data_IF_136676984329
#
_entry.id   IF_136676984329
#
_cell.length_a   1.000
_cell.length_b   1.000
_cell.length_c   1.000
_cell.angle_alpha   90.00
_cell.angle_beta   90.00
_cell.angle_gamma   90.00
#
_symmetry.space_group_name_H-M   'P 1'
#
loop_
_entity.id
_entity.type
_entity.pdbx_description
1 polymer ?
#
# COMPACT_ATOMS: atom_id res chain seq x y z
N UNK A 1 -15.20 -6.17 7.79
CA UNK A 1 -14.11 -5.74 6.54
C UNK A 1 -15.66 -5.98 5.95
N UNK A 2 -15.48 -5.11 4.95
CA UNK A 2 -16.66 -5.40 3.70
C UNK A 2 -15.95 -5.79 2.38
N UNK A 3 -16.68 -6.60 1.12
CA UNK A 3 -16.22 -6.79 -0.01
C UNK A 3 -17.16 -5.54 -0.71
N UNK A 4 -15.98 -4.72 -1.98
CA UNK A 4 -16.83 -4.04 -2.44
C UNK A 4 -16.16 -3.87 -3.78
N UNK A 5 -17.01 -3.36 -4.90
CA UNK A 5 -16.27 -3.25 -5.78
C UNK A 5 -16.31 -1.64 -6.56
N UNK A 6 -14.61 -1.22 -7.35
CA UNK A 6 -14.93 0.22 -7.20
C UNK A 6 -15.70 0.44 -8.53
N UNK A 7 -16.16 1.51 -8.85
CA UNK A 7 -16.84 2.11 -9.94
C UNK A 7 -16.12 3.32 -10.50
N UNK A 8 -15.19 3.50 -9.63
CA UNK A 8 -14.52 5.15 -9.95
C UNK A 8 -13.09 5.40 -9.56
N UNK A 9 -12.45 5.79 -9.72
CA UNK A 9 -10.71 6.48 -8.97
C UNK A 9 -10.30 7.13 -10.08
N UNK A 10 -9.93 8.72 -10.17
CA UNK A 10 -10.40 9.26 -8.91
C UNK A 10 -12.19 9.43 -9.21
N UNK A 11 -12.55 9.69 -7.21
CA UNK A 11 -14.15 9.67 -7.10
C UNK A 11 -14.91 10.60 -8.56
N UNK A 12 -15.69 10.12 -8.60
CA UNK A 12 -16.76 11.75 -9.76
C UNK A 12 -16.92 12.49 -8.52
N UNK A 13 -17.35 12.06 -7.03
CA UNK A 13 -18.07 12.90 -6.52
C UNK A 13 -16.86 13.80 -5.46
N UNK A 14 -16.02 13.12 -5.08
CA UNK A 14 -14.97 14.66 -4.52
C UNK A 14 -13.55 14.68 -5.54
N UNK A 15 -13.10 14.50 -6.37
CA UNK A 15 -12.64 14.07 -7.45
C UNK A 15 -10.93 14.14 -6.83
N UNK A 16 -10.98 13.31 -5.66
CA UNK A 16 -9.26 13.33 -5.22
C UNK A 16 -8.80 11.70 -5.88
N UNK A 17 -7.66 12.02 -6.21
CA UNK A 17 -6.81 10.33 -6.63
C UNK A 17 -6.22 9.51 -5.45
N UNK A 18 -7.31 10.25 -3.67
CA UNK A 18 -6.84 9.09 -2.87
C UNK A 18 -8.53 8.78 -2.61
N UNK A 19 -9.43 9.18 -3.44
CA UNK A 19 -11.10 8.51 -3.14
C UNK A 19 -11.50 8.49 -4.00
N UNK A 20 -11.90 6.35 -3.90
CA UNK A 20 -12.86 5.96 -5.22
C UNK A 20 -14.61 5.84 -4.73
N UNK A 21 -15.38 5.82 -5.85
CA UNK A 21 -16.60 5.51 -5.92
C UNK A 21 -16.63 3.67 -5.48
N UNK A 22 -17.47 2.80 -4.96
CA UNK A 22 -17.40 2.09 -4.87
C UNK A 22 -18.92 1.64 -4.88
N UNK A 23 -19.08 -0.17 -4.58
CA UNK A 23 -20.71 -0.41 -4.38
C UNK A 23 -20.23 -1.83 -3.83
N UNK A 24 -21.46 -1.72 -2.69
CA UNK A 24 -21.44 -3.51 -2.61
C UNK A 24 -22.35 -4.29 -3.22
N UNK A 25 -22.18 -5.42 -3.08
CA UNK A 25 -22.95 -6.79 -3.57
C UNK A 25 -24.68 -6.41 -3.87
N UNK A 26 -25.16 -5.35 -3.22
CA UNK A 26 -26.85 -4.94 -3.00
C UNK A 26 -26.31 -3.95 -3.93
N UNK A 27 -25.50 -3.10 -4.84
CA UNK A 27 -26.11 -1.95 -5.54
C UNK A 27 -25.40 -0.67 -4.76
N UNK A 28 -25.56 -0.47 -3.32
CA UNK A 28 -25.46 0.42 -2.53
C UNK A 28 -23.42 1.46 -2.71
N UNK A 29 -24.25 2.75 -3.35
CA UNK A 29 -22.93 3.56 -3.55
C UNK A 29 -22.26 4.00 -2.06
N UNK A 30 -20.99 3.73 -1.97
CA UNK A 30 -19.99 4.64 -0.83
C UNK A 30 -18.66 5.02 -1.46
N UNK A 31 -18.54 5.72 -0.71
CA UNK A 31 -17.21 6.75 -0.93
C UNK A 31 -15.90 5.45 -0.01
N UNK A 32 -14.98 5.53 -0.87
CA UNK A 32 -14.08 4.57 -0.08
C UNK A 32 -12.66 5.31 -0.49
N UNK A 33 -11.55 5.35 0.99
CA UNK A 33 -10.43 6.17 0.77
C UNK A 33 -9.48 5.27 0.63
N UNK A 34 -8.76 5.19 -0.36
CA UNK A 34 -7.51 4.51 -0.99
C UNK A 34 -5.84 5.30 -0.50
N UNK A 35 -5.57 4.91 0.31
CA UNK A 35 -4.64 5.88 0.78
C UNK A 35 -3.02 5.33 -0.04
N UNK A 36 -3.06 4.13 -1.07
CA UNK A 36 -1.65 4.23 -1.62
C UNK A 36 -2.28 4.32 -2.99
N UNK A 37 -1.36 5.33 -3.60
CA UNK A 37 -1.07 5.67 -5.05
C UNK A 37 -0.83 4.89 -5.94
N UNK A 38 0.24 4.46 -5.37
CA UNK A 38 1.14 3.04 -6.26
C UNK A 38 0.06 2.16 -6.49
N UNK A 39 -1.13 1.68 -6.54
CA UNK A 39 -2.13 0.81 -6.56
C UNK A 39 -2.76 0.96 -8.07
N UNK A 40 -2.44 2.14 -8.98
CA UNK A 40 -3.31 2.65 -9.81
C UNK A 40 -3.51 1.41 -11.43
N UNK A 41 -2.98 1.04 -11.30
CA UNK A 41 -3.52 -0.25 -12.43
C UNK A 41 -4.28 -1.55 -11.68
N UNK A 42 -3.79 -1.57 -10.29
CA UNK A 42 -4.87 -2.75 -9.41
C UNK A 42 -5.76 -2.19 -8.97
N UNK A 43 -6.12 -1.16 -9.33
CA UNK A 43 -7.09 -0.21 -8.27
C UNK A 43 -7.87 0.42 -9.72
N UNK A 44 -9.29 0.07 -10.52
CA UNK A 44 -9.56 0.45 -11.73
C UNK A 44 -11.36 0.04 -11.48
N UNK A 45 -11.97 0.46 -12.31
CA UNK A 45 -13.18 -0.01 -12.07
C UNK A 45 -13.48 -1.17 -12.55
N UNK A 46 -14.66 -2.02 -11.63
CA UNK A 46 -14.22 -3.47 -11.33
C UNK A 46 -13.72 -4.18 -10.42
N UNK A 47 -12.92 -3.85 -10.38
CA UNK A 47 -11.55 -4.33 -9.14
C UNK A 47 -12.57 -4.36 -8.12
N UNK A 48 -12.45 -5.60 -7.34
CA UNK A 48 -13.39 -5.75 -5.94
C UNK A 48 -12.01 -5.41 -4.84
N UNK A 49 -12.37 -4.87 -3.87
CA UNK A 49 -11.58 -4.75 -2.62
C UNK A 49 -11.86 -4.96 -1.77
N UNK A 50 -11.18 -5.24 -0.34
CA UNK A 50 -11.56 -5.24 0.79
C UNK A 50 -11.53 -4.53 1.77
N UNK A 51 -12.29 -3.53 2.28
CA UNK A 51 -12.50 -2.21 2.85
C UNK A 51 -12.59 -2.45 4.62
N UNK A 52 -12.44 -1.18 5.59
CA UNK A 52 -13.06 -1.20 6.54
C UNK A 52 -13.78 -0.03 7.14
N UNK A 53 -14.78 0.28 7.74
CA UNK A 53 -15.32 1.10 8.04
C UNK A 53 -14.37 2.75 8.27
N UNK A 54 -14.44 3.45 7.70
CA UNK A 54 -14.03 4.69 8.46
C UNK A 54 -14.11 4.91 10.29
N UNK A 55 -13.43 5.15 10.85
CA UNK A 55 -13.31 5.29 12.24
C UNK A 55 -14.27 6.45 12.61
N UNK A 56 -13.47 7.46 11.90
CA UNK A 56 -13.71 9.38 12.32
C UNK A 56 -14.95 9.38 11.56
N UNK A 57 -15.51 10.09 12.93
CA UNK A 57 -16.90 11.01 12.50
C UNK A 57 -17.02 12.39 11.62
N UNK A 58 -15.96 12.77 11.17
CA UNK A 58 -15.17 13.63 10.44
C UNK A 58 -14.99 12.93 9.01
N UNK A 59 -14.73 11.77 8.84
CA UNK A 59 -14.24 11.24 7.33
C UNK A 59 -15.46 11.62 6.39
N UNK A 60 -14.67 12.36 5.20
CA UNK A 60 -15.71 11.79 3.83
C UNK A 60 -15.84 11.03 3.67
N UNK A 61 -15.36 9.81 4.25
CA UNK A 61 -15.38 8.31 3.43
C UNK A 61 -15.87 7.46 4.23
N UNK A 62 -16.53 6.44 3.59
CA UNK A 62 -17.54 5.64 4.59
C UNK A 62 -16.39 4.15 4.65
N UNK A 63 -15.57 4.05 4.01
CA UNK A 63 -14.93 3.30 3.96
C UNK A 63 -13.47 3.27 3.70
N UNK A 64 -12.46 1.93 4.12
CA UNK A 64 -10.61 2.63 3.58
C UNK A 64 -10.26 1.49 3.19
N UNK A 65 -9.64 1.13 1.86
CA UNK A 65 -9.36 0.38 1.63
C UNK A 65 -7.85 -0.19 2.21
N UNK A 66 -8.56 -2.09 2.27
CA UNK A 66 -7.20 -2.59 3.43
C UNK A 66 -6.59 -3.13 2.04
N UNK A 67 -7.20 -4.25 1.40
CA UNK A 67 -6.75 -4.61 -0.03
C UNK A 67 -7.75 -5.05 -1.49
N UNK A 68 -6.56 -5.26 -2.39
CA UNK A 68 -6.99 -5.70 -3.75
C UNK A 68 -6.91 -6.47 -3.82
N UNK A 69 -7.88 -7.71 -4.70
CA UNK A 69 -7.99 -8.85 -5.59
C UNK A 69 -6.97 -8.52 -6.67
N UNK A 70 -6.14 -9.23 -7.19
CA UNK A 70 -6.07 -9.15 -8.40
C UNK A 70 -6.25 -10.72 -9.11
N UNK A 71 -6.47 -10.26 -10.17
CA UNK A 71 -6.61 -11.69 -11.06
C UNK A 71 -5.49 -11.39 -12.25
N UNK A 72 -4.52 -11.80 -12.03
CA UNK A 72 -2.93 -11.91 -12.96
C UNK A 72 -3.30 -13.49 -13.93
N UNK A 73 -3.41 -13.63 -14.98
CA UNK A 73 -2.89 -14.68 -16.17
C UNK A 73 -2.20 -15.85 -14.68
N UNK A 74 -2.75 -17.01 -14.60
CA UNK A 74 -2.18 -17.96 -13.68
C UNK A 74 -2.17 -17.75 -12.27
N UNK A 75 -2.66 -16.86 -11.73
CA UNK A 75 -3.10 -16.31 -10.28
C UNK A 75 -4.55 -16.34 -10.12
N UNK A 76 -5.18 -16.57 -9.95
CA UNK A 76 -6.54 -17.49 -9.62
C UNK A 76 -6.22 -16.27 -8.28
N UNK A 77 -7.18 -14.83 -8.24
CA UNK A 77 -7.53 -14.47 -6.57
C UNK A 77 -6.41 -14.11 -5.67
N UNK A 78 -5.30 -13.95 -6.09
CA UNK A 78 -3.77 -13.04 -5.08
C UNK A 78 -4.38 -11.71 -4.44
N UNK A 79 -4.70 -11.80 -3.18
CA UNK A 79 -4.98 -10.35 -2.59
C UNK A 79 -3.78 -9.58 -2.11
N UNK A 80 -3.63 -8.22 -2.78
CA UNK A 80 -2.71 -7.64 -2.23
C UNK A 80 -3.02 -6.69 -1.11
N UNK A 81 -2.03 -6.17 -0.22
CA UNK A 81 -2.14 -4.78 0.83
C UNK A 81 -1.79 -4.07 -0.02
N UNK A 82 -3.37 -3.20 0.08
CA UNK A 82 -3.58 -1.67 -0.07
C UNK A 82 -3.09 -0.41 0.24
N UNK A 83 -3.40 -0.80 2.18
CA UNK A 83 -3.13 0.23 3.31
C UNK A 83 -1.67 0.40 3.36
N UNK A 84 -0.73 0.94 3.50
CA UNK A 84 0.64 0.81 3.85
C UNK A 84 0.37 1.18 5.40
N UNK A 85 -0.62 1.69 5.99
CA UNK A 85 -0.47 1.75 7.84
C UNK A 85 -1.21 0.52 8.19
N UNK A 86 -1.37 -0.38 7.20
CA UNK A 86 -1.42 -1.73 7.95
C UNK A 86 -0.03 -2.61 7.37
N UNK A 87 0.47 -2.08 7.02
CA UNK A 87 1.88 -2.85 6.96
C UNK A 87 2.96 -2.21 7.80
N UNK A 88 3.11 -1.24 8.19
CA UNK A 88 3.50 -0.55 9.50
C UNK A 88 3.23 -1.38 10.71
N UNK A 89 1.52 -1.98 10.81
CA UNK A 89 1.34 -2.43 12.12
C UNK A 89 1.82 -3.33 12.25
N UNK A 90 1.48 -4.28 11.01
CA UNK A 90 2.14 -5.43 10.78
C UNK A 90 3.46 -6.14 11.07
N UNK A 91 4.38 -5.30 10.83
CA UNK A 91 5.53 -4.61 10.75
C UNK A 91 5.66 -4.78 12.01
N UNK A 92 5.65 -3.39 12.74
CA UNK A 92 5.41 -3.70 14.68
C UNK A 92 5.18 -4.57 15.38
N UNK A 93 4.39 -5.56 14.91
CA UNK A 93 3.80 -6.50 15.21
C UNK A 93 5.07 -7.65 15.60
N UNK A 94 5.13 -8.24 14.45
CA UNK A 94 6.06 -8.97 13.55
C UNK A 94 7.71 -8.64 14.87
N UNK A 95 8.18 -7.46 15.14
CA UNK A 95 9.16 -7.36 15.93
C UNK A 95 9.07 -7.72 17.46
N UNK A 96 7.92 -6.94 17.84
CA UNK A 96 7.12 -7.09 19.30
C UNK A 96 7.12 -8.71 19.31
N UNK A 97 7.11 -9.42 18.74
CA UNK A 97 6.25 -10.92 18.83
C UNK A 97 7.57 -11.68 18.69
N UNK A 98 8.52 -10.58 18.09
CA UNK A 98 10.20 -11.74 17.96
C UNK A 98 10.07 -12.53 17.16
N UNK A 99 9.19 -12.72 15.75
CA UNK A 99 8.74 -13.61 14.50
C UNK A 99 9.78 -13.15 13.59
N UNK A 100 10.59 -11.94 13.76
CA UNK A 100 11.53 -11.50 12.97
C UNK A 100 11.82 -10.12 14.02
N UNK A 101 13.59 -10.86 14.37
CA UNK A 101 13.63 -9.58 15.18
C UNK A 101 15.08 -9.51 14.40
N UNK A 102 15.36 -8.26 13.53
CA UNK A 102 17.26 -8.37 12.52
C UNK A 102 18.29 -7.63 14.16
N UNK A 103 17.90 -7.03 14.90
CA UNK A 103 18.14 -6.31 15.65
C UNK A 103 17.84 -6.79 17.49
N UNK A 104 18.10 -8.32 17.64
CA UNK A 104 17.77 -8.76 19.00
C UNK A 104 18.07 -8.53 20.25
N UNK A 105 19.15 -6.91 20.23
CA UNK A 105 19.61 -6.47 21.26
C UNK A 105 19.04 -5.18 21.83
N UNK A 106 18.12 -5.31 20.73
CA UNK A 106 17.20 -3.66 20.81
C UNK A 106 15.78 -4.14 21.18
N UNK A 107 15.26 -2.82 21.87
CA UNK A 107 13.91 -2.90 22.41
C UNK A 107 12.73 -1.77 21.53
N UNK A 108 11.59 -1.87 21.20
CA UNK A 108 10.79 -1.31 20.53
C UNK A 108 10.25 -0.43 21.07
N UNK A 109 10.79 1.08 20.77
CA UNK A 109 10.58 2.27 21.48
C UNK A 109 9.03 2.66 21.82
N UNK A 110 8.25 2.91 22.70
CA UNK A 110 6.62 3.01 22.34
C UNK A 110 6.32 4.88 21.96
N UNK A 111 6.79 5.07 21.59
CA UNK A 111 7.05 6.76 21.10
C UNK A 111 8.42 7.15 20.06
N UNK A 112 8.24 7.94 19.11
CA UNK A 112 9.62 8.64 18.32
C UNK A 112 10.19 9.21 19.45
N UNK A 113 11.52 9.10 19.84
CA UNK A 113 12.56 9.63 20.50
C UNK A 113 12.82 11.52 20.02
N UNK A 114 12.40 12.03 21.27
CA UNK A 114 12.28 13.28 20.90
C UNK A 114 13.78 14.52 20.69
N UNK A 115 14.86 13.55 19.98
CA UNK A 115 15.85 13.74 20.16
C UNK A 115 16.58 13.23 18.37
N UNK A 116 15.58 12.49 17.72
CA UNK A 116 15.27 12.03 16.35
C UNK A 116 14.52 13.39 15.87
N UNK A 117 14.87 13.47 14.89
CA UNK A 117 14.20 14.47 13.93
C UNK A 117 13.67 14.02 12.48
N UNK A 118 13.81 12.45 12.36
CA UNK A 118 13.50 11.46 11.14
C UNK A 118 11.99 11.22 11.67
N UNK A 119 11.25 11.16 10.75
CA UNK A 119 10.34 10.44 11.28
C UNK A 119 10.25 9.09 10.57
N UNK A 120 10.74 7.96 11.18
CA UNK A 120 10.15 6.79 10.61
C UNK A 120 9.10 5.86 11.51
N UNK A 121 8.76 5.31 10.69
CA UNK A 121 7.47 4.25 10.78
C UNK A 121 8.04 3.22 12.89
N UNK A 122 8.98 2.66 12.67
CA UNK A 122 9.72 1.91 14.41
C UNK A 122 10.68 1.90 14.40
N UNK A 123 11.11 2.86 16.15
CA UNK A 123 11.70 3.09 16.24
C UNK A 123 12.46 1.78 17.09
N UNK A 124 13.61 1.39 17.16
CA UNK A 124 14.48 0.77 18.21
C UNK A 124 15.35 1.45 19.08
N UNK A 125 15.73 0.88 20.15
CA UNK A 125 16.66 1.51 20.93
C UNK A 125 17.41 0.51 21.74
N UNK A 126 18.84 0.48 21.95
CA UNK A 126 19.79 -0.26 22.37
C UNK A 126 20.65 0.41 23.46
N UNK A 127 20.74 0.66 24.59
CA UNK A 127 21.93 2.27 25.47
C UNK A 127 21.55 3.24 24.30
N UNK A 128 22.53 3.71 24.11
CA UNK A 128 22.61 5.06 23.05
C UNK A 128 22.34 5.30 21.41
N UNK A 129 22.31 3.95 21.33
CA UNK A 129 22.33 3.17 19.90
C UNK A 129 20.45 3.65 19.20
N UNK A 130 20.35 3.95 18.70
CA UNK A 130 19.08 3.53 17.62
C UNK A 130 19.46 3.22 16.21
N UNK A 131 17.95 2.06 15.94
CA UNK A 131 17.79 2.14 14.89
C UNK A 131 16.55 2.36 14.30
N UNK A 132 16.35 3.43 13.04
CA UNK A 132 14.89 3.60 12.48
C UNK A 132 14.42 2.51 11.23
N UNK A 133 13.27 2.34 11.52
CA UNK A 133 12.71 0.89 10.67
C UNK A 133 12.04 1.69 9.58
N UNK A 134 11.53 1.99 8.38
CA UNK A 134 11.00 2.32 7.32
C UNK A 134 10.31 1.27 6.64
N UNK A 135 8.52 1.13 7.04
CA UNK A 135 7.81 -0.01 6.29
C UNK A 135 7.76 0.36 4.96
N UNK A 136 7.48 -0.68 3.88
CA UNK A 136 7.25 -0.27 2.81
C UNK A 136 6.30 -0.96 2.12
N UNK A 137 5.45 -1.24 1.72
CA UNK A 137 4.24 -1.78 1.15
C UNK A 137 4.37 -2.27 -0.33
N UNK A 138 5.24 -3.00 -1.01
CA UNK A 138 5.52 -3.02 -2.21
C UNK A 138 4.31 -3.62 -2.67
N UNK A 139 3.74 -2.77 -3.63
CA UNK A 139 2.53 -3.25 -4.61
C UNK A 139 2.31 -3.51 -6.07
N UNK A 140 4.04 -3.30 -6.74
CA UNK A 140 4.29 -2.72 -8.17
C UNK A 140 5.38 -4.11 -8.24
N UNK A 141 4.80 -5.48 -7.86
CA UNK A 141 6.02 -6.36 -7.96
C UNK A 141 5.16 -7.61 -8.58
N UNK A 142 5.60 -8.67 -9.62
CA UNK A 142 5.14 -9.63 -9.98
C UNK A 142 5.41 -10.38 -8.87
N UNK A 143 4.01 -11.10 -8.92
CA UNK A 143 3.60 -12.36 -7.92
C UNK A 143 3.95 -13.86 -8.15
N UNK A 144 4.45 -13.88 -9.44
CA UNK A 144 4.86 -15.12 -10.33
C UNK A 144 5.98 -15.71 -9.51
N UNK A 145 5.86 -17.07 -8.48
CA UNK A 145 7.22 -17.37 -8.18
C UNK A 145 7.99 -17.89 -9.20
N UNK A 146 7.56 -18.16 -10.13
CA UNK A 146 8.48 -18.77 -11.22
C UNK A 146 9.60 -17.70 -12.30
N UNK A 147 9.18 -16.58 -11.84
CA UNK A 147 10.05 -15.66 -12.95
C UNK A 147 11.46 -15.61 -11.59
N UNK A 148 12.44 -15.06 -12.31
CA UNK A 148 13.48 -14.75 -11.14
C UNK A 148 13.25 -13.98 -10.50
N UNK A 149 14.04 -13.72 -9.68
CA UNK A 149 13.80 -12.48 -8.60
C UNK A 149 14.08 -11.07 -9.22
N UNK A 150 14.56 -11.07 -10.16
CA UNK A 150 15.19 -9.75 -10.54
C UNK A 150 13.81 -9.28 -11.67
N UNK A 151 13.22 -10.29 -12.17
CA UNK A 151 11.73 -9.87 -13.05
C UNK A 151 10.72 -9.80 -12.06
N UNK A 152 11.02 -9.87 -11.01
CA UNK A 152 9.46 -9.58 -10.39
C UNK A 152 9.67 -8.06 -9.88
N UNK A 153 10.59 -7.33 -10.07
CA UNK A 153 10.89 -5.99 -9.33
C UNK A 153 9.82 -5.50 -10.04
N UNK A 154 9.37 -5.42 -11.20
CA UNK A 154 8.59 -4.61 -12.00
C UNK A 154 7.48 -5.17 -12.98
N UNK A 155 6.53 -5.09 -12.29
CA UNK A 155 4.91 -5.45 -13.29
C UNK A 155 4.76 -4.21 -13.94
N UNK A 156 4.87 -4.03 -15.06
CA UNK A 156 4.69 -3.20 -16.11
C UNK A 156 3.22 -3.67 -16.19
N UNK A 157 2.48 -3.22 -16.32
CA UNK A 157 0.58 -3.00 -16.61
C UNK A 157 1.17 -2.05 -17.78
N UNK A 158 1.03 -2.64 -19.13
CA UNK A 158 0.87 -1.41 -20.53
C UNK A 158 -0.25 -0.78 -20.53
N UNK A 159 -0.74 -0.42 -19.09
CA UNK A 159 -2.06 0.59 -19.00
C UNK A 159 -1.61 2.05 -18.86
N UNK A 160 -2.50 2.54 -19.47
CA UNK A 160 -2.52 3.99 -19.28
C UNK A 160 -3.05 4.50 -17.60
N UNK A 161 -2.21 4.27 -16.45
CA UNK A 161 -2.40 4.53 -15.51
C UNK A 161 -2.96 6.06 -15.52
N UNK A 162 -4.24 6.27 -14.81
CA UNK A 162 -5.18 7.29 -14.42
C UNK A 162 -3.91 8.64 -13.97
N UNK A 163 -2.82 8.06 -13.33
CA UNK A 163 -2.09 8.93 -12.44
C UNK A 163 -1.39 8.63 -13.81
N UNK A 164 -0.71 10.00 -14.42
CA UNK A 164 0.78 9.73 -15.65
C UNK A 164 1.99 10.04 -14.86
N UNK A 165 1.91 10.03 -13.32
CA UNK A 165 3.37 10.00 -12.36
C UNK A 165 3.41 9.10 -11.76
N UNK A 166 2.96 7.98 -11.70
CA UNK A 166 3.54 6.77 -11.35
C UNK A 166 3.61 5.82 -12.64
N UNK A 167 4.44 4.76 -12.14
CA UNK A 167 5.17 3.51 -13.23
C UNK A 167 6.68 3.85 -13.72
N UNK A 168 6.81 2.71 -14.39
CA UNK A 168 7.70 2.63 -15.15
C UNK A 168 7.19 2.30 -16.31
N UNK A 169 8.40 2.70 -17.52
CA UNK A 169 7.97 2.10 -18.60
C UNK A 169 8.34 0.92 -19.13
N UNK A 170 7.72 0.26 -19.88
CA UNK A 170 8.12 -1.20 -20.87
C UNK A 170 9.52 -1.22 -20.91
N UNK A 171 9.74 0.08 -21.46
CA UNK A 171 11.57 -0.23 -21.87
C UNK A 171 12.41 -0.08 -20.68
N UNK A 172 12.21 -0.09 -19.43
CA UNK A 172 12.36 0.33 -18.58
C UNK A 172 13.36 1.22 -17.74
N UNK A 173 12.83 2.78 -18.90
CA UNK A 173 12.69 4.12 -17.98
C UNK A 173 11.43 4.41 -17.28
N UNK A 174 12.86 5.04 -16.23
CA UNK A 174 11.61 5.02 -14.83
C UNK A 174 10.99 6.43 -15.32
N UNK A 175 9.65 7.24 -15.06
CA UNK A 175 9.10 8.30 -15.35
C UNK A 175 9.91 8.91 -14.29
N UNK A 176 10.34 10.03 -14.75
CA UNK A 176 11.35 11.27 -14.02
C UNK A 176 10.98 11.81 -12.62
N UNK A 177 9.79 11.41 -12.27
CA UNK A 177 9.12 12.35 -11.53
C UNK A 177 8.34 11.49 -9.76
N UNK A 178 9.20 10.67 -9.57
CA UNK A 178 9.09 9.96 -8.08
C UNK A 178 10.11 10.75 -7.60
N UNK A 179 9.81 12.15 -6.48
CA UNK A 179 10.99 12.55 -5.87
C UNK A 179 11.33 11.83 -4.53
N UNK A 180 12.84 11.55 -5.19
CA UNK A 180 13.23 10.84 -3.59
C UNK A 180 13.00 9.38 -3.74
N UNK A 181 12.39 8.15 -4.17
CA UNK A 181 12.23 7.25 -3.32
C UNK A 181 13.14 6.09 -4.18
N UNK A 182 14.23 6.60 -4.35
CA UNK A 182 15.08 4.82 -4.72
C UNK A 182 14.63 3.79 -3.66
N UNK A 183 13.93 3.09 -4.69
CA UNK A 183 13.72 1.39 -4.05
C UNK A 183 14.91 0.79 -3.81
N UNK A 184 15.93 0.96 -2.79
CA UNK A 184 16.88 0.31 -2.65
C UNK A 184 15.91 -1.34 -2.61
N UNK A 185 17.21 -1.91 -3.55
CA UNK A 185 16.84 -3.68 -3.75
C UNK A 185 17.35 -3.79 -2.53
#
# INVERSE_FOLDING_TARGET
>A
IVELEVKSRPSKRIKSPYVADAIDKNGDDFLVHTPGLGLADQFLPGSRIFATPSKSKSSKTDYITQSVFIDEDGYNQTIIGANPHTAELIGKEIIKSNLWNPYPKYEVCSKKPAHIDYLGDIYLKAQDKYVIIEMKNVICASYNPSLKKIDRRYVFYDHKSPFKRSGIYPNGERRQKYRGRSVVS
#
